data_IF_903893035525
#
_entry.id   IF_903893035525
#
_cell.length_a   1.000
_cell.length_b   1.000
_cell.length_c   1.000
_cell.angle_alpha   90.00
_cell.angle_beta   90.00
_cell.angle_gamma   90.00
#
_symmetry.space_group_name_H-M   'P 1'
#
loop_
_entity.id
_entity.type
_entity.pdbx_description
1 polymer ?
#
# COMPACT_ATOMS: atom_id res chain seq x y z
N UNK A 1 -24.93 15.97 6.53
CA UNK A 1 -24.74 14.12 6.03
C UNK A 1 -25.57 13.62 5.92
N UNK A 2 -26.13 12.52 5.12
CA UNK A 2 -26.91 12.01 5.37
C UNK A 2 -26.59 11.00 6.06
N UNK A 3 -27.58 10.36 7.27
CA UNK A 3 -27.27 9.52 8.34
C UNK A 3 -28.06 8.27 7.82
N UNK A 4 -27.26 7.95 6.84
CA UNK A 4 -28.09 6.27 6.63
C UNK A 4 -26.98 5.33 6.45
N UNK A 5 -27.21 3.70 7.05
CA UNK A 5 -26.50 2.80 6.44
C UNK A 5 -25.84 2.76 5.39
N UNK A 6 -24.71 2.09 4.67
CA UNK A 6 -23.75 2.22 3.73
C UNK A 6 -23.37 0.77 3.90
N UNK A 7 -23.64 0.04 2.59
CA UNK A 7 -23.14 -1.33 1.65
C UNK A 7 -22.29 -1.03 0.66
N UNK A 8 -20.62 -1.31 1.10
CA UNK A 8 -20.06 -1.18 -0.14
C UNK A 8 -20.01 -2.90 -0.48
N UNK A 9 -20.07 -2.86 -2.03
CA UNK A 9 -19.65 -3.94 -2.68
C UNK A 9 -18.73 -3.56 -3.66
N UNK A 10 -17.19 -3.87 -3.17
CA UNK A 10 -16.27 -3.61 -4.55
C UNK A 10 -15.85 -4.73 -5.88
N UNK A 11 -16.36 -4.36 -6.57
CA UNK A 11 -15.57 -5.54 -7.92
C UNK A 11 -14.94 -5.73 -8.36
N UNK A 12 -13.54 -5.46 -7.57
CA UNK A 12 -12.15 -5.32 -7.99
C UNK A 12 -11.61 -5.65 -6.41
N UNK A 13 -10.81 -6.49 -5.96
CA UNK A 13 -9.98 -6.38 -4.70
C UNK A 13 -8.30 -6.12 -4.70
N UNK A 14 -8.70 -4.59 -5.44
CA UNK A 14 -7.24 -3.85 -5.80
C UNK A 14 -6.93 -3.05 -4.46
N UNK A 15 -7.54 -2.42 -3.48
CA UNK A 15 -7.18 -1.47 -2.62
C UNK A 15 -8.08 -2.41 -1.19
N UNK A 16 -7.24 -1.63 0.05
CA UNK A 16 -8.04 -2.27 1.10
C UNK A 16 -9.07 -0.92 1.56
N UNK A 17 -9.02 0.09 1.00
CA UNK A 17 -10.01 0.72 1.14
C UNK A 17 -11.76 0.86 1.32
N UNK A 18 -11.92 -0.51 1.09
CA UNK A 18 -13.34 -0.50 1.13
C UNK A 18 -14.36 -0.83 2.49
N UNK A 19 -13.27 -1.62 3.78
CA UNK A 19 -13.64 -1.26 5.37
C UNK A 19 -13.82 -0.04 5.97
N UNK A 20 -12.73 0.84 5.63
CA UNK A 20 -12.03 1.92 6.06
C UNK A 20 -13.09 2.75 6.30
N UNK A 21 -13.01 3.39 7.72
CA UNK A 21 -13.64 4.95 8.14
C UNK A 21 -13.47 6.05 6.75
N UNK A 22 -12.59 6.29 6.02
CA UNK A 22 -11.90 6.99 5.41
C UNK A 22 -12.00 7.22 4.00
N UNK A 23 -11.61 8.86 3.80
CA UNK A 23 -11.86 8.65 1.90
C UNK A 23 -11.04 9.32 1.36
N UNK A 24 -10.26 9.02 0.58
CA UNK A 24 -8.82 10.28 0.33
C UNK A 24 -9.77 10.78 -1.03
N UNK A 25 -9.55 12.33 -0.62
CA UNK A 25 -10.08 13.36 -1.42
C UNK A 25 -8.58 13.63 -2.16
N UNK A 26 -8.89 13.17 -3.57
CA UNK A 26 -8.12 14.62 -4.41
C UNK A 26 -8.77 16.05 -5.63
N UNK A 27 -8.35 16.51 -5.79
CA UNK A 27 -8.34 17.86 -6.55
C UNK A 27 -8.40 17.24 -7.83
N UNK A 28 -9.42 17.94 -8.82
CA UNK A 28 -9.83 17.71 -10.11
C UNK A 28 -8.77 17.20 -10.51
N UNK A 29 -7.75 17.87 -10.64
CA UNK A 29 -6.72 17.44 -11.65
C UNK A 29 -6.59 16.06 -11.09
N UNK A 30 -6.66 15.68 -10.18
CA UNK A 30 -6.10 14.04 -9.61
C UNK A 30 -5.22 14.01 -8.19
N UNK A 31 -4.58 15.02 -8.16
CA UNK A 31 -3.51 15.25 -6.30
C UNK A 31 -4.14 15.09 -5.42
N UNK A 32 -3.19 14.39 -4.59
CA UNK A 32 -4.01 14.15 -3.14
C UNK A 32 -4.08 15.56 -2.77
N UNK A 33 -5.18 15.62 -2.06
CA UNK A 33 -5.71 17.26 -1.17
C UNK A 33 -5.19 16.71 0.50
N UNK A 34 -6.38 15.72 0.85
CA UNK A 34 -6.37 15.38 2.27
C UNK A 34 -7.43 13.90 2.45
N UNK A 35 -7.36 13.13 3.77
CA UNK A 35 -7.84 12.28 4.42
C UNK A 35 -9.23 12.97 4.92
N UNK A 36 -10.38 12.41 4.65
CA UNK A 36 -11.95 12.62 5.32
C UNK A 36 -12.40 11.46 5.88
N UNK A 37 -12.42 11.78 7.40
CA UNK A 37 -12.48 10.42 8.58
C UNK A 37 -13.90 10.78 8.93
N UNK A 38 -14.68 9.40 8.88
CA UNK A 38 -16.17 9.12 9.38
C UNK A 38 -15.62 8.90 10.57
N UNK A 39 -17.39 8.68 11.26
CA UNK A 39 -17.74 8.78 12.77
C UNK A 39 -18.06 6.72 13.05
N UNK A 40 -17.84 6.02 11.87
CA UNK A 40 -18.11 4.91 11.53
C UNK A 40 -17.61 4.48 10.42
N UNK A 41 -17.11 2.97 10.30
CA UNK A 41 -16.83 2.10 8.70
C UNK A 41 -18.41 1.61 7.98
N UNK A 42 -18.25 1.31 6.95
CA UNK A 42 -19.47 0.81 6.79
C UNK A 42 -19.70 -0.48 7.34
N UNK A 43 -21.17 -0.06 7.23
CA UNK A 43 -22.07 -0.97 7.48
C UNK A 43 -22.53 -2.78 7.65
N UNK A 44 -21.67 -2.95 6.26
CA UNK A 44 -21.44 -4.12 5.55
C UNK A 44 -20.67 -3.66 4.23
N UNK A 45 -19.69 -4.69 4.02
CA UNK A 45 -18.47 -4.85 3.25
C UNK A 45 -19.56 -6.45 2.29
N UNK A 46 -19.55 -6.05 1.11
CA UNK A 46 -19.70 -7.29 0.55
C UNK A 46 -19.04 -7.59 -0.72
N UNK A 47 -18.38 -8.96 -0.58
CA UNK A 47 -17.65 -9.13 -1.93
C UNK A 47 -17.95 -10.24 -2.50
N UNK A 48 -18.07 -10.57 -3.34
CA UNK A 48 -18.35 -11.49 -4.62
C UNK A 48 -17.12 -12.04 -5.05
N UNK A 49 -16.57 -13.13 -4.99
CA UNK A 49 -15.33 -13.24 -5.47
C UNK A 49 -15.39 -14.07 -6.71
N UNK A 50 -16.66 -14.30 -7.43
CA UNK A 50 -17.08 -14.62 -8.76
C UNK A 50 -16.84 -13.42 -9.80
N UNK A 51 -17.18 -12.41 -9.11
CA UNK A 51 -16.81 -10.98 -9.82
C UNK A 51 -15.53 -10.56 -9.66
N UNK A 52 -14.99 -10.79 -8.79
CA UNK A 52 -13.56 -10.44 -8.77
C UNK A 52 -12.73 -11.63 -9.79
N UNK A 53 -13.21 -12.68 -9.15
CA UNK A 53 -12.34 -13.43 -10.50
C UNK A 53 -12.27 -13.37 -11.78
N UNK A 54 -12.98 -12.56 -12.31
CA UNK A 54 -13.44 -11.97 -13.77
C UNK A 54 -12.29 -10.54 -13.91
N UNK A 55 -12.25 -10.12 -13.10
CA UNK A 55 -11.01 -8.92 -13.19
C UNK A 55 -10.03 -8.72 -14.04
N UNK A 56 -9.43 -7.85 -14.38
CA UNK A 56 -8.22 -8.29 -14.63
C UNK A 56 -6.92 -8.14 -13.87
N UNK A 57 -6.32 -9.43 -13.66
CA UNK A 57 -5.42 -9.77 -12.99
C UNK A 57 -4.20 -8.76 -12.15
N UNK A 58 -4.41 -7.78 -12.81
CA UNK A 58 -3.09 -6.54 -12.61
C UNK A 58 -3.77 -5.80 -11.51
N UNK A 59 -5.50 -5.66 -11.05
CA UNK A 59 -6.18 -5.39 -10.16
C UNK A 59 -5.99 -6.23 -9.26
N UNK A 60 -5.94 -7.75 -9.05
CA UNK A 60 -5.69 -8.34 -8.04
C UNK A 60 -4.34 -8.10 -7.14
N UNK A 61 -3.34 -8.39 -8.74
CA UNK A 61 -1.61 -7.61 -8.00
C UNK A 61 -1.33 -6.55 -6.94
N UNK A 62 -1.91 -5.70 -7.95
CA UNK A 62 -2.44 -4.16 -7.33
C UNK A 62 -2.77 -4.03 -5.66
N UNK A 63 -4.11 -4.91 -5.36
CA UNK A 63 -3.98 -5.45 -3.65
C UNK A 63 -3.31 -6.10 -3.02
N UNK A 64 -2.57 -6.94 -4.17
CA UNK A 64 -1.65 -7.69 -2.72
C UNK A 64 -0.32 -6.66 -2.59
N UNK A 65 0.19 -6.22 -3.39
CA UNK A 65 0.75 -4.75 -3.12
C UNK A 65 0.63 -4.00 -2.07
N UNK A 66 -0.50 -3.69 -2.18
CA UNK A 66 -1.24 -2.85 -0.98
C UNK A 66 -1.32 -3.65 0.22
N UNK A 67 -1.93 -4.73 0.45
CA UNK A 67 -2.48 -5.03 1.60
C UNK A 67 -0.50 -5.23 2.32
N UNK A 68 0.28 -5.60 0.74
CA UNK A 68 1.91 -6.41 1.57
C UNK A 68 2.74 -5.13 2.12
N UNK A 69 1.85 -3.51 2.11
CA UNK A 69 2.85 -2.57 2.71
C UNK A 69 2.23 -2.52 4.68
N UNK A 70 0.77 -3.41 4.52
CA UNK A 70 -0.20 -3.00 5.86
C UNK A 70 0.80 -3.50 7.09
N UNK A 71 1.59 -4.81 6.58
CA UNK A 71 2.56 -5.40 8.39
C UNK A 71 3.96 -4.63 8.16
N UNK A 72 4.55 -3.87 7.39
CA UNK A 72 5.76 -3.07 7.38
C UNK A 72 5.14 -2.26 8.03
N UNK A 73 4.33 -1.22 7.37
CA UNK A 73 3.53 -0.24 7.99
C UNK A 73 3.25 -0.16 9.55
N UNK A 74 2.32 -0.93 9.81
CA UNK A 74 2.03 -1.22 11.14
C UNK A 74 3.13 -1.75 11.83
N UNK A 75 4.37 -2.16 11.89
CA UNK A 75 5.44 -2.87 12.59
C UNK A 75 5.88 -1.44 12.77
N UNK A 76 6.29 -0.78 11.84
CA UNK A 76 6.69 0.66 12.10
C UNK A 76 5.90 1.36 12.91
N UNK A 77 4.96 1.74 12.92
CA UNK A 77 4.10 2.21 13.95
C UNK A 77 4.53 1.79 15.37
N UNK A 78 4.02 0.08 15.43
CA UNK A 78 4.12 -0.37 16.44
C UNK A 78 5.67 -0.21 17.65
N UNK A 79 7.21 -0.34 16.55
CA UNK A 79 8.24 0.06 17.27
C UNK A 79 8.42 1.59 16.93
N UNK A 80 7.36 2.65 17.29
CA UNK A 80 7.55 3.70 17.80
C UNK A 80 6.87 4.41 18.59
N UNK A 81 5.91 3.18 19.45
CA UNK A 81 4.74 3.43 19.87
C UNK A 81 3.83 4.47 19.29
N UNK A 82 3.98 4.90 18.12
CA UNK A 82 2.80 5.93 17.31
C UNK A 82 1.23 5.66 17.47
N UNK A 83 0.97 6.15 16.75
CA UNK A 83 -0.82 6.37 16.73
C UNK A 83 -0.97 5.58 15.43
N UNK A 84 -2.77 5.06 15.26
CA UNK A 84 -3.07 4.78 13.84
C UNK A 84 -3.70 5.87 13.47
N UNK A 85 -4.34 5.83 12.40
CA UNK A 85 -5.19 6.36 11.14
C UNK A 85 -6.23 6.71 11.94
N UNK A 86 -7.03 6.39 13.21
CA UNK A 86 -7.83 6.88 13.94
C UNK A 86 -7.23 7.62 15.47
N UNK A 87 -6.48 8.56 15.46
CA UNK A 87 -5.47 8.93 16.24
C UNK A 87 -5.22 8.40 17.50
N UNK A 88 -5.40 7.22 18.21
CA UNK A 88 -5.60 5.86 18.67
C UNK A 88 -4.62 5.10 18.94
N UNK A 89 -3.94 4.58 20.16
CA UNK A 89 -3.00 3.66 20.04
C UNK A 89 -3.20 2.24 19.57
N UNK A 90 -2.31 1.27 18.74
CA UNK A 90 -2.35 0.25 18.45
C UNK A 90 -3.08 -0.70 19.80
N UNK A 91 -4.06 -1.96 19.14
CA UNK A 91 -4.43 -3.26 19.89
C UNK A 91 -3.87 -3.98 19.11
N UNK A 92 -3.62 -5.05 19.98
CA UNK A 92 -2.99 -6.12 19.83
C UNK A 92 -3.76 -7.19 18.67
N UNK A 93 -4.90 -6.63 18.45
CA UNK A 93 -5.52 -7.69 17.43
C UNK A 93 -5.45 -6.84 16.37
N UNK A 94 -5.01 -5.43 16.15
CA UNK A 94 -5.06 -4.99 15.08
C UNK A 94 -3.16 -5.23 14.45
N UNK A 95 -2.67 -5.04 14.96
CA UNK A 95 -1.19 -5.66 14.88
C UNK A 95 -1.68 -6.79 14.15
N UNK A 96 -2.35 -8.03 14.92
CA UNK A 96 -2.26 -9.75 14.41
C UNK A 96 -2.85 -9.69 13.28
N UNK A 97 -3.50 -8.85 13.20
CA UNK A 97 -4.58 -9.12 11.53
C UNK A 97 -3.32 -8.47 10.45
N UNK A 98 -2.65 -7.53 10.81
CA UNK A 98 -1.87 -6.73 9.83
C UNK A 98 -0.47 -7.87 9.48
N UNK A 99 -0.05 -8.70 10.30
CA UNK A 99 0.71 -9.51 10.43
C UNK A 99 0.25 -10.43 9.47
N UNK A 100 -1.46 -11.11 10.19
CA UNK A 100 -1.75 -12.23 9.16
C UNK A 100 -2.29 -12.14 7.94
N UNK A 101 -1.89 -10.94 7.78
CA UNK A 101 -2.23 -10.07 6.21
C UNK A 101 -0.96 -10.40 5.41
N UNK A 102 0.03 -10.41 5.87
CA UNK A 102 1.07 -10.59 5.08
C UNK A 102 1.44 -11.81 5.36
N UNK A 103 1.48 -12.86 5.67
CA UNK A 103 1.86 -14.06 5.92
C UNK A 103 1.21 -14.43 4.68
N UNK A 104 -0.55 -14.60 4.68
CA UNK A 104 -1.09 -14.96 3.81
C UNK A 104 -1.11 -14.21 2.27
N UNK A 105 -1.28 -13.23 2.33
CA UNK A 105 -0.58 -12.50 0.71
C UNK A 105 0.76 -13.62 0.22
N UNK A 106 1.62 -13.30 1.17
CA UNK A 106 2.81 -14.54 0.93
C UNK A 106 2.46 -15.82 0.50
N UNK A 107 1.53 -16.74 1.10
CA UNK A 107 1.41 -18.10 0.98
C UNK A 107 0.39 -18.58 -0.25
N UNK A 108 -0.60 -17.57 -0.60
CA UNK A 108 -1.67 -17.93 -1.59
C UNK A 108 -1.49 -16.98 -2.59
N UNK A 109 -0.72 -15.78 -3.06
CA UNK A 109 -0.83 -14.31 -4.03
C UNK A 109 -0.40 -15.63 -4.88
N UNK A 110 0.44 -16.24 -5.29
CA UNK A 110 0.73 -16.14 -6.75
C UNK A 110 -0.38 -17.85 -7.15
N UNK A 111 -1.08 -18.38 -6.12
CA UNK A 111 -2.21 -19.29 -6.51
C UNK A 111 -3.30 -18.78 -6.84
N UNK A 112 -3.61 -17.08 -5.73
CA UNK A 112 -4.48 -16.48 -6.42
C UNK A 112 -4.12 -15.79 -7.70
N UNK A 113 -3.48 -15.40 -8.40
CA UNK A 113 -2.82 -14.45 -9.26
C UNK A 113 -3.40 -15.47 -10.32
N UNK A 114 -2.69 -17.62 -10.18
CA UNK A 114 -3.26 -18.26 -11.32
C UNK A 114 -4.58 -18.53 -11.18
N UNK A 115 -5.59 -18.62 -10.50
CA UNK A 115 -6.45 -18.05 -10.23
C UNK A 115 -7.61 -17.26 -10.43
N UNK A 116 -7.42 -15.95 -10.75
CA UNK A 116 -7.80 -14.65 -11.21
C UNK A 116 -7.75 -15.16 -12.90
N UNK A 117 -6.32 -15.32 -13.41
CA UNK A 117 -6.32 -15.14 -14.39
C UNK A 117 -6.89 -16.52 -15.25
N UNK A 118 -7.46 -17.32 -15.03
CA UNK A 118 -7.91 -18.66 -15.24
C UNK A 118 -9.36 -18.69 -15.15
N UNK A 119 -9.99 -17.33 -14.14
CA UNK A 119 -11.11 -16.69 -14.36
C UNK A 119 -12.10 -17.73 -13.13
N UNK A 120 -11.09 -18.05 -12.43
CA UNK A 120 -12.01 -19.26 -11.17
C UNK A 120 -11.60 -18.86 -9.83
N UNK A 121 -12.40 -19.35 -9.19
CA UNK A 121 -12.79 -18.96 -7.75
C UNK A 121 -11.89 -20.45 -7.16
N UNK A 122 -10.62 -20.17 -6.72
CA UNK A 122 -10.23 -21.33 -5.75
C UNK A 122 -10.35 -20.89 -4.22
N UNK A 123 -9.55 -21.59 -3.17
CA UNK A 123 -9.52 -21.52 -1.53
C UNK A 123 -8.25 -20.33 -1.89
N UNK A 124 -7.19 -20.02 -1.96
CA UNK A 124 -6.15 -19.66 -2.36
C UNK A 124 -6.61 -18.16 -3.28
N UNK A 125 -7.89 -17.63 -3.99
CA UNK A 125 -8.58 -16.58 -4.46
C UNK A 125 -9.10 -15.96 -2.92
N UNK A 126 -9.98 -17.01 -2.64
CA UNK A 126 -11.00 -16.34 -1.40
C UNK A 126 -9.92 -15.98 -0.21
N UNK A 127 -8.58 -16.67 0.07
CA UNK A 127 -8.17 -16.16 1.02
C UNK A 127 -7.40 -14.72 0.44
N UNK A 128 -6.79 -14.57 -0.86
CA UNK A 128 -6.25 -13.38 -0.82
C UNK A 128 -7.47 -12.37 -0.78
N UNK A 129 -8.34 -12.47 -1.32
CA UNK A 129 -9.85 -11.77 -1.56
C UNK A 129 -9.80 -10.83 0.11
N UNK A 130 -9.73 -11.96 0.87
CA UNK A 130 -10.15 -11.30 2.74
C UNK A 130 -8.72 -10.53 2.46
N UNK A 131 -7.85 -11.09 3.09
CA UNK A 131 -6.10 -10.24 2.99
C UNK A 131 -6.59 -9.20 2.43
N UNK A 132 -6.05 -8.71 0.75
CA UNK A 132 -6.28 -7.27 0.50
C UNK A 132 -7.49 -6.66 0.93
N UNK A 133 -8.90 -6.76 1.53
CA UNK A 133 -9.73 -6.47 1.76
C UNK A 133 -9.75 -6.14 3.40
N UNK A 134 -10.41 -7.23 3.93
CA UNK A 134 -10.35 -7.17 5.73
C UNK A 134 -9.37 -7.10 6.18
N UNK A 135 -8.13 -7.85 5.82
CA UNK A 135 -7.17 -8.41 6.77
C UNK A 135 -6.47 -6.71 6.72
N UNK A 136 -6.12 -6.55 5.40
CA UNK A 136 -5.25 -4.91 5.15
C UNK A 136 -5.93 -4.22 5.71
N UNK A 137 -7.36 -3.71 5.02
CA UNK A 137 -8.30 -2.58 5.90
C UNK A 137 -8.23 -2.61 7.10
N UNK A 138 -8.40 -3.47 8.14
CA UNK A 138 -8.34 -3.53 9.60
C UNK A 138 -7.10 -3.57 9.99
N UNK A 139 -5.99 -3.99 9.44
CA UNK A 139 -4.53 -3.95 9.79
C UNK A 139 -4.07 -2.39 9.58
N UNK A 140 -4.58 -1.83 8.43
CA UNK A 140 -3.52 -0.60 8.17
C UNK A 140 -4.48 0.34 9.33
N UNK A 141 -5.79 -0.15 9.18
CA UNK A 141 -6.38 1.47 10.35
C UNK A 141 -6.21 1.19 11.72
N UNK A 142 -6.13 0.05 11.96
CA UNK A 142 -6.14 -0.18 13.51
C UNK A 142 -4.64 -0.69 14.03
N UNK A 143 -3.70 -0.89 12.73
CA UNK A 143 -2.51 -0.75 12.75
C UNK A 143 -1.37 0.28 12.72
N UNK A 144 -2.14 1.37 11.76
CA UNK A 144 -1.50 2.23 11.48
C UNK A 144 -0.40 2.58 10.11
N UNK A 145 -0.57 3.58 9.12
CA UNK A 145 0.12 3.84 7.83
C UNK A 145 1.39 4.44 8.52
N UNK A 146 2.49 4.44 7.94
CA UNK A 146 3.86 5.10 8.25
C UNK A 146 4.62 5.52 6.63
N UNK A 147 5.67 5.00 5.92
CA UNK A 147 6.09 5.81 5.23
C UNK A 147 6.13 5.42 3.62
N UNK A 148 5.67 3.84 3.72
CA UNK A 148 4.85 3.42 2.35
C UNK A 148 4.11 4.36 1.69
N UNK A 149 2.71 4.76 2.48
CA UNK A 149 1.76 5.33 2.00
C UNK A 149 2.08 7.10 2.12
N UNK A 150 2.88 8.01 2.82
CA UNK A 150 3.29 8.71 2.37
C UNK A 150 4.50 8.79 1.10
N UNK A 151 5.89 8.07 1.20
CA UNK A 151 5.92 8.17 -0.06
C UNK A 151 4.56 7.88 -1.38
N UNK A 152 4.06 7.31 -1.61
CA UNK A 152 3.19 6.75 -2.31
C UNK A 152 1.98 8.16 -2.60
N UNK A 153 1.80 8.99 -1.75
CA UNK A 153 1.13 10.26 -1.59
C UNK A 153 1.97 11.15 -2.56
N UNK A 154 3.90 11.93 -2.19
CA UNK A 154 4.98 12.27 -2.85
C UNK A 154 4.58 12.29 -4.02
N UNK A 155 4.87 10.97 -4.53
CA UNK A 155 4.70 10.33 -6.01
C UNK A 155 3.29 11.26 -6.94
N UNK A 156 2.41 11.92 -5.98
CA UNK A 156 1.48 13.11 -6.70
C UNK A 156 2.18 14.01 -7.31
N UNK A 157 3.07 14.69 -6.47
CA UNK A 157 3.93 15.31 -6.99
C UNK A 157 4.43 15.62 -8.38
N UNK A 158 4.60 14.40 -9.14
CA UNK A 158 5.13 14.52 -10.31
C UNK A 158 4.16 13.96 -11.49
N UNK A 159 4.98 14.85 -12.61
CA UNK A 159 3.67 14.36 -13.95
C UNK A 159 4.11 13.50 -14.66
N UNK A 160 3.17 13.09 -15.48
CA UNK A 160 3.24 12.15 -16.36
C UNK A 160 2.58 10.61 -16.44
N UNK A 161 3.38 9.66 -16.92
CA UNK A 161 2.78 8.30 -16.92
C UNK A 161 3.07 7.49 -15.88
N UNK A 162 3.47 8.08 -14.66
CA UNK A 162 3.39 7.29 -13.13
C UNK A 162 1.93 7.97 -12.40
N UNK A 163 0.62 8.03 -13.62
CA UNK A 163 -0.09 8.36 -12.91
C UNK A 163 -1.23 7.55 -13.49
N UNK A 164 -0.61 6.61 -14.58
CA UNK A 164 -1.38 5.31 -15.14
C UNK A 164 -1.08 4.25 -14.52
N UNK A 165 -0.20 4.07 -13.37
CA UNK A 165 -0.10 3.24 -12.07
C UNK A 165 -0.77 3.50 -11.16
N UNK A 166 -1.23 2.50 -10.61
CA UNK A 166 -2.53 1.70 -10.13
C UNK A 166 -1.98 2.70 -8.38
N UNK A 167 -2.68 2.23 -7.32
CA UNK A 167 -2.57 2.97 -6.08
C UNK A 167 -1.37 1.43 -5.37
N UNK A 168 -1.86 0.51 -5.75
CA UNK A 168 -0.88 -0.65 -5.16
C UNK A 168 0.47 -0.95 -5.64
N UNK A 169 0.60 -0.50 -7.29
CA UNK A 169 1.94 -0.10 -7.75
C UNK A 169 2.91 0.81 -7.27
N UNK A 170 2.12 2.06 -7.10
CA UNK A 170 3.05 2.79 -6.55
C UNK A 170 3.18 2.52 -4.67
N UNK A 171 2.11 2.12 -4.08
CA UNK A 171 2.82 1.58 -2.84
C UNK A 171 3.69 0.40 -3.01
N UNK A 172 3.91 -0.49 -4.03
CA UNK A 172 4.80 -1.92 -3.86
C UNK A 172 6.14 -0.95 -3.88
N UNK A 173 6.51 0.20 -4.86
CA UNK A 173 7.90 0.74 -4.81
C UNK A 173 7.77 1.22 -3.19
N UNK A 174 6.74 2.12 -2.98
CA UNK A 174 7.04 2.90 -1.32
C UNK A 174 6.85 2.25 -0.68
N UNK A 175 6.89 0.88 -0.69
CA UNK A 175 7.28 -0.50 0.28
C UNK A 175 8.49 -0.28 0.61
N UNK A 176 8.90 -1.12 -0.54
CA UNK A 176 10.90 -1.06 -1.15
C UNK A 176 11.28 -0.06 -0.38
N UNK A 177 11.22 1.05 -0.84
CA UNK A 177 11.55 2.18 -0.10
C UNK A 177 11.44 2.56 1.47
N UNK A 178 10.81 2.25 2.08
CA UNK A 178 10.73 1.98 3.46
C UNK A 178 11.69 0.98 3.94
N UNK A 179 11.20 -0.61 3.59
CA UNK A 179 11.98 -1.29 3.67
C UNK A 179 13.91 -0.72 4.28
N UNK A 180 13.65 -0.33 3.43
CA UNK A 180 15.14 0.15 2.65
C UNK A 180 15.51 1.47 4.01
N UNK A 181 15.05 2.49 3.93
CA UNK A 181 15.17 3.66 5.03
C UNK A 181 15.19 2.80 6.30
N UNK A 182 14.24 1.85 6.68
CA UNK A 182 14.53 1.17 8.06
C UNK A 182 15.82 0.00 7.88
N UNK A 183 16.43 0.00 6.94
CA UNK A 183 17.81 -0.34 6.54
C UNK A 183 17.27 -2.15 7.19
N UNK A 184 16.17 -2.52 6.75
CA UNK A 184 15.68 -3.72 7.01
C UNK A 184 16.58 -4.92 6.85
N UNK A 185 17.05 -6.30 7.30
CA UNK A 185 17.66 -7.63 6.68
C UNK A 185 17.51 -7.62 5.01
N UNK A 186 18.92 -7.90 4.61
CA UNK A 186 18.59 -8.25 2.82
C UNK A 186 17.48 -8.95 2.81
N UNK A 187 17.94 -10.23 3.24
CA UNK A 187 16.92 -11.23 2.86
C UNK A 187 15.16 -11.23 2.90
N UNK A 188 15.17 -9.73 3.80
CA UNK A 188 13.34 -9.61 3.71
C UNK A 188 13.91 -8.26 2.74
N UNK A 189 14.58 -7.43 2.70
CA UNK A 189 14.14 -6.74 0.74
C UNK A 189 13.78 -7.64 -0.77
N UNK A 190 14.89 -8.56 -0.26
CA UNK A 190 14.44 -9.51 -1.41
C UNK A 190 13.45 -10.29 -1.68
N UNK A 191 13.24 -10.71 -0.30
CA UNK A 191 12.12 -11.40 -0.18
C UNK A 191 10.58 -10.60 -1.01
N UNK A 192 10.70 -9.27 -0.73
CA UNK A 192 9.21 -8.84 -1.20
C UNK A 192 9.58 -8.12 -2.78
N UNK A 193 11.32 -7.99 -3.19
CA UNK A 193 11.62 -7.67 -4.22
C UNK A 193 10.85 -8.55 -5.17
N UNK A 194 11.72 -9.84 -4.83
CA UNK A 194 11.56 -11.06 -5.64
C UNK A 194 9.85 -11.52 -6.25
N UNK A 195 8.90 -11.14 -4.71
CA UNK A 195 7.63 -11.48 -4.59
C UNK A 195 7.25 -10.17 -6.15
N UNK A 196 7.32 -9.10 -5.70
CA UNK A 196 6.79 -7.95 -6.50
C UNK A 196 7.16 -8.06 -7.73
N UNK A 197 8.45 -8.53 -8.68
CA UNK A 197 8.48 -8.99 -9.86
C UNK A 197 7.79 -10.33 -10.29
N UNK A 198 7.29 -11.71 -9.68
CA UNK A 198 6.62 -12.51 -9.64
C UNK A 198 5.37 -11.57 -9.81
N UNK A 199 5.09 -11.32 -9.55
CA UNK A 199 3.12 -10.25 -9.75
C UNK A 199 3.03 -9.42 -10.19
N UNK A 200 4.22 -8.91 -11.34
CA UNK A 200 4.17 -7.84 -12.09
C UNK A 200 4.09 -6.29 -11.43
N UNK A 201 4.86 -5.78 -10.42
CA UNK A 201 3.96 -4.82 -9.83
C UNK A 201 6.19 -4.30 -9.56
N UNK A 202 6.06 -2.84 -10.05
CA UNK A 202 7.23 -1.97 -10.49
C UNK A 202 8.38 -1.88 -8.81
N UNK A 203 9.56 -2.25 -9.52
CA UNK A 203 10.81 -2.51 -8.61
C UNK A 203 11.94 -1.56 -8.70
N UNK A 204 11.61 -0.83 -9.63
CA UNK A 204 12.76 -0.04 -11.04
C UNK A 204 12.15 1.52 -11.24
N UNK A 205 12.70 2.03 -11.16
CA UNK A 205 12.25 4.11 -11.43
C UNK A 205 11.80 3.71 -13.07
N UNK A 206 12.45 3.09 -13.82
CA UNK A 206 12.03 2.68 -15.35
C UNK A 206 10.83 1.61 -15.14
N UNK A 207 10.50 1.21 -14.61
CA UNK A 207 8.88 0.62 -14.30
C UNK A 207 7.32 1.35 -13.27
N UNK A 208 8.12 2.56 -12.70
CA UNK A 208 7.54 3.75 -12.19
C UNK A 208 7.17 4.56 -13.12
N UNK A 209 7.74 4.52 -14.60
CA UNK A 209 7.87 5.65 -15.30
C UNK A 209 8.79 7.39 -15.16
N UNK A 210 9.97 6.50 -14.19
CA UNK A 210 10.33 7.80 -13.43
C UNK A 210 12.11 7.40 -13.57
N UNK A 211 12.68 6.82 -14.72
CA UNK A 211 14.23 6.70 -15.05
C UNK A 211 14.52 7.80 -15.50
N UNK A 212 13.79 9.12 -16.58
CA UNK A 212 14.19 10.09 -16.55
C UNK A 212 14.31 11.39 -15.72
N UNK A 213 14.02 10.95 -14.44
CA UNK A 213 13.12 11.73 -13.47
C UNK A 213 14.63 12.28 -12.74
N UNK A 214 14.91 14.10 -12.53
CA UNK A 214 16.24 14.09 -12.04
C UNK A 214 16.06 13.88 -10.16
N UNK A 215 16.95 14.23 -9.50
CA UNK A 215 17.03 14.22 -7.95
C UNK A 215 16.40 15.75 -7.68
N UNK A 216 16.01 16.88 -8.53
CA UNK A 216 15.42 17.33 -7.53
C UNK A 216 13.71 17.20 -7.95
N UNK A 217 13.88 16.73 -8.82
CA UNK A 217 11.86 16.14 -8.80
C UNK A 217 12.11 15.02 -7.48
N UNK A 218 12.52 13.97 -7.34
CA UNK A 218 12.88 12.95 -6.59
C UNK A 218 12.27 13.97 -5.15
N UNK A 219 13.29 15.49 -4.72
CA UNK A 219 13.06 15.88 -3.62
C UNK A 219 11.75 16.58 -3.97
N UNK A 220 10.89 16.92 -4.78
CA UNK A 220 9.43 17.07 -4.38
C UNK A 220 8.63 15.95 -3.84
N UNK A 221 9.23 14.40 -4.37
CA UNK A 221 8.26 13.60 -3.81
C UNK A 221 8.41 13.40 -2.04
N UNK A 222 9.61 13.33 -1.91
CA UNK A 222 10.60 13.64 -0.58
C UNK A 222 9.79 14.54 0.40
N UNK A 223 9.19 15.86 -0.40
CA UNK A 223 8.94 17.01 0.46
C UNK A 223 7.36 16.65 0.76
N UNK A 224 6.93 16.18 -0.46
CA UNK A 224 5.74 15.95 -0.28
C UNK A 224 5.53 15.05 0.86
N UNK A 225 6.01 13.97 0.69
CA UNK A 225 6.16 12.73 1.53
C UNK A 225 6.58 13.41 2.96
N UNK A 226 6.70 14.11 3.08
CA UNK A 226 7.33 14.58 4.57
C UNK A 226 6.26 15.90 5.48
N UNK A 227 5.46 16.25 4.85
CA UNK A 227 4.61 17.35 4.94
C UNK A 227 3.85 17.00 6.18
N UNK A 228 3.54 18.37 7.09
CA UNK A 228 2.81 18.09 8.09
C UNK A 228 1.68 16.98 8.27
N UNK A 229 1.47 16.79 8.72
CA UNK A 229 -0.19 15.62 9.01
C UNK A 229 0.27 14.07 7.84
N UNK A 230 1.28 13.91 7.62
CA UNK A 230 1.76 12.70 6.27
C UNK A 230 2.33 11.62 7.66
N UNK A 231 2.01 10.51 7.38
CA UNK A 231 1.94 9.11 8.08
C UNK A 231 3.31 8.42 7.95
N UNK A 232 4.44 9.17 7.65
CA UNK A 232 5.53 8.80 7.52
C UNK A 232 5.97 9.39 9.27
N UNK A 233 5.74 10.48 9.92
CA UNK A 233 5.97 11.24 11.04
C UNK A 233 5.53 10.13 12.32
N UNK A 234 4.81 9.05 11.77
CA UNK A 234 4.78 7.66 12.30
C UNK A 234 6.01 6.39 12.49
N UNK A 235 6.94 6.84 11.55
CA UNK A 235 8.40 6.10 12.34
C UNK A 235 9.03 6.34 12.98
N UNK A 236 9.58 4.99 13.46
CA UNK A 236 10.69 4.82 14.62
C UNK A 236 11.86 6.12 14.69
N UNK A 237 12.06 6.75 13.87
CA UNK A 237 13.41 7.76 13.58
C UNK A 237 12.59 8.71 12.12
N UNK A 238 13.26 9.58 12.44
CA UNK A 238 13.07 11.17 11.77
C UNK A 238 13.86 11.04 9.98
N UNK A 239 12.85 10.85 9.11
CA UNK A 239 13.22 11.41 8.04
C UNK A 239 12.77 12.40 7.52
N UNK A 240 13.88 13.14 6.46
CA UNK A 240 13.74 13.78 5.43
C UNK A 240 13.75 13.98 3.70
N UNK A 241 13.07 14.76 3.54
CA UNK A 241 12.85 14.89 1.74
C UNK A 241 14.24 14.12 1.40
N UNK A 242 15.69 14.43 1.22
CA UNK A 242 16.56 14.04 0.84
C UNK A 242 16.70 12.68 1.15
N UNK A 243 16.60 11.95 2.30
CA UNK A 243 16.56 10.87 2.75
C UNK A 243 15.02 9.84 2.11
N UNK A 244 14.03 10.76 1.91
CA UNK A 244 13.14 9.52 0.69
C UNK A 244 13.95 9.60 -0.72
N UNK A 245 14.28 10.73 -1.53
CA UNK A 245 14.59 11.16 -2.39
C UNK A 245 16.35 9.88 -2.80
N UNK A 246 17.03 9.65 -1.62
CA UNK A 246 18.30 9.13 -1.61
C UNK A 246 17.40 7.55 -1.74
N UNK A 247 16.83 6.96 -1.10
CA UNK A 247 15.97 5.62 -0.54
C UNK A 247 15.49 5.07 -1.88
N UNK A 248 14.63 6.24 -2.98
CA UNK A 248 14.32 5.72 -4.32
C UNK A 248 15.33 5.40 -4.37
N UNK A 249 16.20 6.11 -5.17
CA UNK A 249 17.60 6.14 -5.93
C UNK A 249 18.25 4.95 -5.84
N UNK A 250 18.40 4.41 -4.13
CA UNK A 250 19.29 3.39 -3.82
C UNK A 250 18.37 1.80 -3.63
N UNK A 251 17.15 1.87 -4.04
CA UNK A 251 16.20 0.88 -4.29
C UNK A 251 16.24 0.21 -5.85
N UNK A 252 16.70 1.42 -6.45
CA UNK A 252 16.69 1.17 -8.45
C UNK A 252 17.65 0.96 -8.56
N UNK A 253 18.98 1.41 -8.18
CA UNK A 253 20.02 0.97 -8.29
C UNK A 253 20.45 -0.34 -7.71
N UNK A 254 19.93 -0.80 -6.26
CA UNK A 254 20.08 -1.72 -6.02
C UNK A 254 19.50 -3.40 -6.59
N UNK A 255 17.80 -2.72 -6.78
CA UNK A 255 17.55 -4.57 -8.05
C UNK A 255 18.55 -4.29 -8.97
N UNK A 256 18.66 -2.57 -10.06
CA UNK A 256 19.42 -3.06 -11.12
C UNK A 256 20.58 -3.52 -11.45
N UNK A 257 21.43 -3.88 -9.66
CA UNK A 257 22.74 -4.43 -9.79
C UNK A 257 22.45 -6.17 -10.03
N UNK A 258 21.45 -6.52 -9.78
CA UNK A 258 21.10 -7.92 -9.27
C UNK A 258 20.51 -8.82 -10.90
#
# INVERSE_FOLDING_TARGET
MIEKPVIIAPTIASTDAPVSALSVIYTDEGAFDHYLFYSKNPDLVLVDTKVISQAPKRLLASGIADGLATWVEARAVMQANGKTMLGQQQTLAGVAIAKKCEETLFADGLQAMAACEAKVVTPALENIVEANTLLSGLGFESGGLAAAHAIHNGFTALTGDIHHLTHGEKVAYGTLVQLLLENRPKEELDKYIEFYKKIGMPTTLKEMHLDQVGYDDLIKVGKQATMEGETIHQMPFKISPSDVAQAIIAVDAYVNSK
#
